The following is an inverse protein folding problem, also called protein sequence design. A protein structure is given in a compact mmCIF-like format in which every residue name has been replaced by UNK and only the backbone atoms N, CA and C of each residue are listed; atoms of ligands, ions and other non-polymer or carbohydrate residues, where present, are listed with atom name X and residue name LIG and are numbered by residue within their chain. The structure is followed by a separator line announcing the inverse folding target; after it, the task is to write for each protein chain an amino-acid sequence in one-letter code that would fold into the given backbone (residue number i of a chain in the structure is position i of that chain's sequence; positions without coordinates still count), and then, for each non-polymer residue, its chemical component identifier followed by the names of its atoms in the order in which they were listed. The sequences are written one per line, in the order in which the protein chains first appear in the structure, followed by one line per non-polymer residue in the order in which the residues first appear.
data_IF_914316434901
#
_entry.id   IF_914316434901
#
_cell.length_a   1.000
_cell.length_b   1.000
_cell.length_c   1.000
_cell.angle_alpha   90.00
_cell.angle_beta   90.00
_cell.angle_gamma   90.00
#
_symmetry.space_group_name_H-M   'P 1'
#
loop_
_entity.id
_entity.type
_entity.pdbx_description
1 polymer ?
#
# COMPACT_ATOMS: atom_id res chain seq x y z
N UNK A 1 18.44 -39.40 8.60
CA UNK A 1 17.74 -38.62 9.30
C UNK A 1 18.52 -37.40 9.05
N UNK A 2 17.88 -36.39 8.16
CA UNK A 2 18.39 -34.56 7.80
C UNK A 2 18.82 -34.17 9.48
N UNK A 3 19.99 -34.51 10.03
CA UNK A 3 20.45 -33.61 10.86
C UNK A 3 20.27 -32.14 10.35
N UNK A 4 19.59 -31.46 11.63
CA UNK A 4 18.76 -30.04 11.66
C UNK A 4 17.14 -30.16 10.81
N UNK A 5 16.62 -30.99 10.54
CA UNK A 5 15.30 -30.57 10.04
C UNK A 5 14.25 -30.28 11.28
N UNK A 6 14.42 -30.88 12.89
CA UNK A 6 13.63 -30.33 13.78
C UNK A 6 13.76 -28.48 14.23
N UNK A 7 14.95 -28.30 13.90
CA UNK A 7 15.08 -27.46 14.73
C UNK A 7 15.39 -26.35 13.62
N UNK A 8 15.05 -26.34 12.19
CA UNK A 8 14.62 -25.89 11.42
C UNK A 8 13.28 -25.08 10.97
N UNK A 9 12.41 -25.87 11.71
CA UNK A 9 11.21 -26.14 11.63
C UNK A 9 10.90 -25.40 12.69
N UNK A 10 11.41 -25.39 13.90
CA UNK A 10 11.16 -24.51 15.28
C UNK A 10 11.50 -23.20 14.92
N UNK A 11 12.55 -22.66 14.03
CA UNK A 11 12.82 -21.72 13.46
C UNK A 11 12.07 -20.81 12.73
N UNK A 12 11.25 -21.63 11.50
CA UNK A 12 10.03 -21.34 10.73
C UNK A 12 8.66 -20.64 11.39
N UNK A 13 8.48 -21.50 12.20
CA UNK A 13 7.38 -21.41 12.94
C UNK A 13 7.09 -20.34 13.87
N UNK A 14 8.56 -20.47 14.43
CA UNK A 14 8.54 -19.27 15.34
C UNK A 14 8.09 -17.41 14.35
N UNK A 15 9.25 -17.59 13.34
CA UNK A 15 9.11 -16.74 12.23
C UNK A 15 7.90 -16.50 11.29
N UNK A 16 7.09 -17.37 11.40
CA UNK A 16 5.73 -16.98 10.65
C UNK A 16 4.45 -16.36 11.98
N UNK A 17 5.28 -16.75 13.39
CA UNK A 17 3.61 -17.03 14.31
C UNK A 17 4.21 -14.93 14.16
N UNK A 18 5.40 -14.44 14.78
CA UNK A 18 6.11 -13.67 14.82
C UNK A 18 5.64 -12.59 13.54
N UNK A 19 5.42 -12.71 12.12
CA UNK A 19 5.21 -12.34 11.21
C UNK A 19 4.02 -12.00 11.46
N UNK A 20 2.56 -12.69 11.28
CA UNK A 20 1.56 -12.88 11.83
C UNK A 20 0.96 -11.72 12.67
N UNK A 21 1.69 -11.86 13.68
CA UNK A 21 1.56 -10.68 15.18
C UNK A 21 1.80 -9.21 14.50
N UNK A 22 2.92 -8.99 13.68
CA UNK A 22 3.57 -7.64 13.34
C UNK A 22 2.17 -7.69 11.92
N UNK A 23 1.83 -8.53 11.09
CA UNK A 23 1.37 -7.78 10.16
C UNK A 23 -0.39 -7.53 11.04
N UNK A 24 -0.68 -8.31 12.14
CA UNK A 24 -1.98 -7.69 12.39
C UNK A 24 -1.87 -6.31 13.18
N UNK A 25 -0.80 -6.18 13.97
CA UNK A 25 -0.56 -5.39 14.72
C UNK A 25 -0.49 -3.96 13.35
N UNK A 26 0.25 -4.01 12.71
CA UNK A 26 0.37 -3.37 11.20
C UNK A 26 -0.68 -2.80 10.89
N UNK A 27 -1.77 -3.48 10.40
CA UNK A 27 -3.45 -4.01 10.21
C UNK A 27 -4.19 -2.86 10.29
N UNK A 28 -4.13 -3.47 12.28
CA UNK A 28 -5.35 -2.75 13.20
C UNK A 28 -4.88 -0.92 13.68
N UNK A 29 -3.54 -0.95 13.16
CA UNK A 29 -2.97 0.81 13.39
C UNK A 29 -3.51 1.62 12.20
N UNK A 30 -3.22 0.89 10.95
CA UNK A 30 -3.81 1.63 9.32
C UNK A 30 -5.16 1.48 9.51
N UNK A 31 -5.71 0.97 9.85
CA UNK A 31 -7.37 0.76 10.31
C UNK A 31 -7.55 2.26 10.96
N UNK A 32 -7.35 2.54 12.01
CA UNK A 32 -7.20 3.35 13.26
C UNK A 32 -6.66 4.99 12.30
N UNK A 33 -5.40 4.50 11.58
CA UNK A 33 -5.37 5.94 11.03
C UNK A 33 -5.95 6.37 9.99
N UNK A 34 -6.43 5.34 9.21
CA UNK A 34 -7.26 5.34 7.95
C UNK A 34 -8.76 6.47 8.61
N UNK A 35 -9.37 5.76 9.77
CA UNK A 35 -10.44 6.54 9.67
C UNK A 35 -10.23 7.89 10.83
N UNK A 36 -8.83 8.25 11.54
CA UNK A 36 -8.74 9.56 11.15
C UNK A 36 -8.31 10.60 10.07
N UNK A 37 -8.11 9.86 9.47
CA UNK A 37 -8.11 10.27 8.04
C UNK A 37 -8.73 11.02 7.15
N UNK A 38 -9.90 10.01 7.26
CA UNK A 38 -11.26 10.30 6.81
C UNK A 38 -12.02 11.61 7.67
N UNK A 39 -11.80 11.39 8.97
CA UNK A 39 -12.60 12.13 9.41
C UNK A 39 -12.35 13.80 9.41
N UNK A 40 -10.75 13.99 9.44
CA UNK A 40 -10.09 14.79 9.18
C UNK A 40 -10.50 15.48 7.73
N UNK A 41 -10.54 15.06 6.88
CA UNK A 41 -11.12 15.06 5.17
C UNK A 41 -12.37 16.18 5.85
N UNK A 42 -13.17 15.29 6.30
CA UNK A 42 -14.04 15.68 6.14
C UNK A 42 -14.80 17.07 7.43
N UNK A 43 -13.76 17.57 8.43
CA UNK A 43 -13.97 18.37 9.21
C UNK A 43 -13.43 19.95 8.06
N UNK A 44 -12.36 19.48 7.42
CA UNK A 44 -11.62 20.52 6.14
C UNK A 44 -12.78 21.28 5.12
N UNK A 45 -13.46 19.87 4.75
CA UNK A 45 -14.37 20.16 4.17
C UNK A 45 -15.57 20.75 4.25
N UNK A 46 -15.84 20.15 5.90
CA UNK A 46 -17.34 21.28 6.24
C UNK A 46 -16.37 22.56 7.11
N UNK A 47 -15.80 22.55 6.67
CA UNK A 47 -15.07 24.33 7.34
C UNK A 47 -14.90 25.56 5.95
N UNK A 48 -15.02 24.90 4.87
CA UNK A 48 -14.67 25.24 3.69
C UNK A 48 -15.97 25.36 3.22
N UNK A 49 -16.70 24.73 3.27
CA UNK A 49 -18.23 24.59 2.72
C UNK A 49 -18.89 26.04 3.61
N UNK A 50 -18.96 25.86 4.74
CA UNK A 50 -19.36 27.36 5.72
C UNK A 50 -18.57 28.64 5.19
N UNK A 51 -17.63 28.57 4.36
CA UNK A 51 -17.57 29.93 4.02
C UNK A 51 -17.81 30.08 2.36
N UNK A 52 -18.76 29.52 2.25
CA UNK A 52 -19.26 29.46 0.81
C UNK A 52 -20.47 30.69 1.06
N UNK A 53 -20.43 30.96 -0.24
CA UNK A 53 -21.59 32.14 -0.34
C UNK A 53 -23.04 31.52 -1.03
N UNK A 54 -23.98 32.21 0.27
CA UNK A 54 -25.82 32.06 0.42
C UNK A 54 -25.90 31.44 -1.16
N UNK A 55 -25.57 32.12 -2.07
CA UNK A 55 -25.94 31.75 -3.53
C UNK A 55 -25.64 30.57 -3.93
N UNK A 56 -24.29 30.03 -3.19
CA UNK A 56 -23.97 28.64 -3.79
C UNK A 56 -25.31 27.66 -3.16
N UNK A 57 -26.25 27.60 -1.79
CA UNK A 57 -26.95 27.12 -1.22
C UNK A 57 -28.08 27.31 -1.68
N UNK A 58 -28.39 28.19 -2.66
CA UNK A 58 -29.52 28.42 -3.14
C UNK A 58 -29.91 27.21 -4.38
N UNK A 59 -28.75 27.14 -5.00
CA UNK A 59 -29.15 26.00 -6.47
C UNK A 59 -28.47 24.93 -6.03
N UNK A 60 -28.27 24.04 -4.46
CA UNK A 60 -27.63 23.09 -4.45
C UNK A 60 -28.41 22.78 -3.21
N UNK A 61 -28.97 21.76 -2.91
CA UNK A 61 -29.79 21.26 -1.73
C UNK A 61 -28.59 20.31 -0.60
N UNK A 62 -29.18 21.25 0.31
CA UNK A 62 -28.08 21.05 1.99
C UNK A 62 -27.84 19.45 2.03
N UNK A 63 -28.99 19.05 2.07
CA UNK A 63 -29.16 17.14 2.10
C UNK A 63 -28.47 16.71 0.70
N UNK A 64 -28.27 17.05 -0.08
CA UNK A 64 -27.30 16.19 -1.56
C UNK A 64 -25.80 16.87 -1.07
N UNK A 65 -25.71 18.15 -0.96
CA UNK A 65 -24.07 18.36 -0.22
C UNK A 65 -23.83 17.87 1.25
N UNK A 66 -24.29 17.25 2.16
CA UNK A 66 -24.00 16.44 3.19
C UNK A 66 -24.00 15.27 2.77
N UNK A 67 -24.90 14.91 1.81
CA UNK A 67 -24.67 13.34 1.10
C UNK A 67 -23.09 12.88 0.58
N UNK A 68 -22.85 13.54 -0.52
CA UNK A 68 -21.86 13.91 -1.16
C UNK A 68 -20.67 14.02 -0.38
N UNK A 69 -20.45 15.31 0.48
CA UNK A 69 -19.82 15.10 1.34
C UNK A 69 -19.14 14.13 2.46
N UNK A 70 -19.98 13.43 2.74
CA UNK A 70 -20.18 12.07 3.63
C UNK A 70 -19.78 10.70 2.53
N UNK A 71 -20.31 10.69 1.59
CA UNK A 71 -19.88 9.40 0.41
C UNK A 71 -18.29 9.36 0.28
N UNK A 72 -18.06 11.07 -0.49
CA UNK A 72 -17.03 10.83 -1.96
C UNK A 72 -15.84 11.11 -0.42
N UNK A 73 -15.96 12.07 0.73
CA UNK A 73 -14.86 12.01 1.46
C UNK A 73 -14.51 10.29 2.10
N UNK A 74 -15.55 9.68 2.31
CA UNK A 74 -15.17 7.99 2.70
C UNK A 74 -14.59 7.44 1.30
N UNK A 75 -14.72 7.25 0.40
CA UNK A 75 -14.71 6.71 -0.60
C UNK A 75 -12.81 7.29 -1.15
N UNK A 76 -13.00 8.59 -1.03
CA UNK A 76 -11.67 9.03 -1.20
C UNK A 76 -10.51 8.91 -0.05
N UNK A 77 -10.85 9.06 1.05
CA UNK A 77 -10.37 8.63 2.45
C UNK A 77 -9.73 7.34 2.27
N UNK A 78 -10.25 5.94 2.36
CA UNK A 78 -10.24 5.09 1.87
C UNK A 78 -9.34 4.35 0.81
N UNK A 79 -9.68 5.08 0.18
CA UNK A 79 -8.82 4.30 -1.24
C UNK A 79 -7.33 5.07 -1.14
N UNK A 80 -7.09 6.69 -0.63
CA UNK A 80 -5.89 7.38 -0.20
C UNK A 80 -5.36 6.32 0.74
N UNK A 81 -6.29 5.79 1.62
CA UNK A 81 -5.45 5.36 2.94
C UNK A 81 -4.75 4.00 3.13
N UNK A 82 -5.47 3.02 1.66
CA UNK A 82 -4.78 2.04 0.65
C UNK A 82 -3.52 2.02 0.01
N UNK A 83 -4.22 3.08 -1.08
CA UNK A 83 -2.67 3.22 -2.06
C UNK A 83 -1.32 3.48 -0.86
N UNK A 84 -1.62 4.11 0.04
CA UNK A 84 -0.19 4.83 1.02
C UNK A 84 -0.02 3.44 1.70
N UNK A 85 -0.69 2.54 2.29
CA UNK A 85 -0.60 1.37 3.10
C UNK A 85 0.31 0.37 2.30
N UNK A 86 -0.34 0.00 0.95
CA UNK A 86 0.32 -0.44 -0.56
C UNK A 86 1.82 0.00 -0.35
N UNK A 87 1.64 1.14 -0.75
CA UNK A 87 2.63 1.87 -1.21
C UNK A 87 3.92 1.72 -0.32
N UNK A 88 3.94 2.17 0.72
CA UNK A 88 4.70 2.12 2.11
C UNK A 88 5.49 0.63 2.19
N UNK A 89 4.46 -0.12 2.28
CA UNK A 89 4.34 -1.75 2.73
C UNK A 89 5.54 -2.40 1.21
N UNK A 90 4.84 -1.79 -0.02
CA UNK A 90 5.71 -2.27 -0.88
C UNK A 90 7.21 -1.80 -1.36
N UNK A 91 7.46 -0.45 -0.76
CA UNK A 91 8.69 0.30 -0.79
C UNK A 91 9.40 -0.26 0.18
N UNK A 92 9.03 -0.12 1.48
CA UNK A 92 9.99 -1.44 2.43
C UNK A 92 10.25 -2.77 2.16
N UNK A 93 9.12 -3.23 1.75
CA UNK A 93 9.60 -4.62 0.82
C UNK A 93 10.82 -4.58 -0.30
N UNK A 94 10.82 -3.45 -1.20
CA UNK A 94 11.81 -3.88 -2.25
C UNK A 94 13.11 -3.13 -1.35
N UNK A 95 12.99 -2.10 -0.93
CA UNK A 95 14.28 -1.46 -0.18
C UNK A 95 14.85 -2.74 0.44
N UNK A 96 14.14 -3.78 1.79
CA UNK A 96 15.01 -4.49 2.61
C UNK A 96 15.38 -6.01 1.37
N UNK A 97 14.44 -6.05 0.21
CA UNK A 97 14.94 -7.27 -0.76
C UNK A 97 16.07 -7.04 -1.43
N UNK A 98 16.13 -5.65 -1.86
CA UNK A 98 17.54 -4.95 -2.59
C UNK A 98 19.04 -4.81 -1.74
N UNK A 99 18.60 -4.64 -0.20
CA UNK A 99 19.31 -4.50 0.83
C UNK A 99 20.23 -6.11 0.87
N UNK A 100 19.10 -6.96 1.39
CA UNK A 100 19.37 -8.28 1.57
C UNK A 100 20.32 -8.87 0.39
N UNK A 101 19.52 -8.80 -0.97
CA UNK A 101 20.28 -9.35 -2.20
C UNK A 101 21.85 -8.98 -2.18
N UNK A 102 22.27 -7.98 -2.38
CA UNK A 102 23.29 -7.18 -1.75
C UNK A 102 24.45 -7.57 -0.88
N UNK A 103 24.20 -7.51 0.12
CA UNK A 103 24.58 -8.64 1.77
C UNK A 103 25.15 -9.65 0.78
N UNK A 104 24.35 -10.63 0.31
CA UNK A 104 24.55 -12.12 0.12
C UNK A 104 25.53 -11.89 -0.47
N UNK A 105 25.97 -11.37 -2.00
CA UNK A 105 26.33 -11.75 -2.84
C UNK A 105 26.10 -10.35 -4.10
N UNK A 106 26.91 -9.52 -4.03
CA UNK A 106 26.98 -8.11 -5.09
C UNK A 106 27.40 -8.69 -6.65
N UNK A 107 27.60 -9.41 -7.28
CA UNK A 107 27.77 -10.14 -8.49
C UNK A 107 26.77 -10.55 -8.53
N UNK A 108 25.97 -11.37 -8.02
CA UNK A 108 24.79 -12.63 -8.17
C UNK A 108 23.84 -11.44 -8.22
N UNK A 109 23.42 -10.58 -7.18
CA UNK A 109 22.46 -9.36 -7.63
C UNK A 109 22.66 -8.64 -8.59
N UNK A 110 23.83 -8.30 -9.81
CA UNK A 110 24.28 -7.30 -10.52
C UNK A 110 23.74 -8.54 -12.09
N UNK A 111 23.98 -9.64 -12.00
CA UNK A 111 23.81 -10.26 -12.73
C UNK A 111 22.16 -10.49 -12.91
N UNK A 112 21.38 -10.69 -11.80
CA UNK A 112 20.10 -10.81 -11.57
C UNK A 112 19.01 -9.71 -12.24
N UNK A 113 19.60 -8.44 -11.69
CA UNK A 113 19.56 -6.82 -12.40
C UNK A 113 19.34 -6.50 -14.01
N UNK A 114 20.78 -7.35 -14.34
CA UNK A 114 20.69 -7.48 -15.91
C UNK A 114 19.74 -8.04 -16.80
N UNK A 115 19.41 -9.37 -15.88
CA UNK A 115 18.57 -10.55 -16.93
C UNK A 115 17.25 -10.01 -16.99
N UNK A 116 16.67 -9.50 -15.86
CA UNK A 116 15.00 -9.15 -15.75
C UNK A 116 14.61 -8.11 -16.65
N UNK A 117 15.27 -6.89 -16.92
CA UNK A 117 15.10 -5.91 -18.56
C UNK A 117 15.53 -7.05 -20.11
N UNK A 118 16.62 -7.45 -19.82
CA UNK A 118 16.49 -8.49 -20.66
C UNK A 118 15.51 -9.42 -21.25
N UNK A 119 15.03 -9.92 -20.19
CA UNK A 119 13.92 -10.86 -20.71
C UNK A 119 12.59 -10.04 -21.11
N UNK A 120 12.39 -9.21 -20.22
CA UNK A 120 11.49 -8.47 -20.14
C UNK A 120 11.56 -7.33 -21.98
N UNK A 121 12.81 -7.17 -22.12
CA UNK A 121 13.01 -6.31 -23.76
C UNK A 121 12.68 -7.53 -24.80
N UNK A 122 12.82 -8.65 -24.81
CA UNK A 122 12.34 -9.65 -25.60
C UNK A 122 11.44 -10.45 -25.36
N UNK A 123 10.81 -10.20 -24.62
CA UNK A 123 9.26 -10.75 -24.36
C UNK A 123 8.26 -9.57 -24.83
N UNK A 124 8.75 -8.05 -24.94
CA UNK A 124 8.14 -7.56 -25.69
C UNK A 124 8.60 -7.38 -26.96
N UNK A 125 9.24 -7.47 -27.26
CA UNK A 125 9.67 -8.07 -28.53
C UNK A 125 9.12 -9.19 -29.32
N UNK A 126 8.91 -10.24 -29.08
CA UNK A 126 8.35 -10.96 -29.08
C UNK A 126 6.94 -10.79 -29.05
N UNK A 127 6.41 -10.39 -28.11
CA UNK A 127 5.13 -10.05 -28.08
C UNK A 127 4.74 -8.67 -29.36
N UNK A 128 5.19 -8.05 -29.64
CA UNK A 128 4.83 -7.31 -30.88
C UNK A 128 5.09 -8.08 -32.30
N UNK A 129 6.30 -9.42 -32.38
CA UNK A 129 6.21 -9.56 -33.52
C UNK A 129 4.68 -10.93 -33.82
N UNK A 130 4.57 -11.22 -33.09
CA UNK A 130 3.05 -12.12 -32.71
C UNK A 130 1.75 -11.42 -32.99
N UNK A 131 1.71 -10.37 -32.53
CA UNK A 131 0.77 -9.31 -32.92
C UNK A 131 0.56 -8.70 -34.49
#
# INVERSE_FOLDING_TARGET
DIPGFMPNIEKLVVASILAGLFAGIRGSIFTVVGGRVNVRMRLVLMDSLLCQDIGFFDVTKTGDITSRLSSDTTLVGDQVTYNVNIFLRSFVQAVGVLIFMFMISWKLSLLAFISVPAITILSKWYGHYVK
#
